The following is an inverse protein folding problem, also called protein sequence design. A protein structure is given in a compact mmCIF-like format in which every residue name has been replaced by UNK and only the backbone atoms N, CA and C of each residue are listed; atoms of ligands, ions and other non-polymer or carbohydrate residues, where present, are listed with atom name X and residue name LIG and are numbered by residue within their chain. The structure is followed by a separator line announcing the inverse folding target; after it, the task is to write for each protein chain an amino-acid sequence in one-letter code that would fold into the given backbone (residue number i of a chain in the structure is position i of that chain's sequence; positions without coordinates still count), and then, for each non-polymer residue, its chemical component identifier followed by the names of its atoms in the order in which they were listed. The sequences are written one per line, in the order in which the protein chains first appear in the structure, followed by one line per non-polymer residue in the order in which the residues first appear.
data_IF_901101587338
#
_entry.id   IF_901101587338
#
_cell.length_a   1.000
_cell.length_b   1.000
_cell.length_c   1.000
_cell.angle_alpha   90.00
_cell.angle_beta   90.00
_cell.angle_gamma   90.00
#
_symmetry.space_group_name_H-M   'P 1'
#
loop_
_entity.id
_entity.type
_entity.pdbx_description
1 polymer ?
#
# COMPACT_ATOMS: atom_id res chain seq x y z
N UNK A 1 21.40 5.04 -6.03
CA UNK A 1 20.47 6.04 -5.84
C UNK A 1 19.05 5.81 -7.05
N UNK A 2 18.64 4.77 -7.08
CA UNK A 2 17.71 4.28 -8.17
C UNK A 2 16.62 3.32 -7.69
N UNK A 3 16.19 2.98 -6.65
CA UNK A 3 15.15 2.05 -6.16
C UNK A 3 13.50 2.35 -6.36
N UNK A 4 13.34 3.62 -5.76
CA UNK A 4 12.10 4.57 -6.38
C UNK A 4 11.63 4.47 -7.62
N UNK A 5 12.83 4.62 -8.64
CA UNK A 5 12.57 4.53 -9.81
C UNK A 5 12.76 3.38 -10.60
N UNK A 6 13.20 2.09 -10.06
CA UNK A 6 12.85 0.59 -9.78
C UNK A 6 11.58 0.38 -9.61
N UNK A 7 10.79 0.37 -8.51
CA UNK A 7 9.56 0.24 -8.15
C UNK A 7 8.76 1.42 -8.92
N UNK A 8 8.58 2.54 -9.52
CA UNK A 8 7.79 3.00 -10.28
C UNK A 8 7.80 2.09 -12.03
N UNK A 9 9.14 2.17 -12.63
CA UNK A 9 9.53 1.17 -13.25
C UNK A 9 8.63 0.02 -13.53
N UNK A 10 8.85 -0.76 -12.27
CA UNK A 10 7.61 -1.95 -11.73
C UNK A 10 6.16 -1.92 -11.45
N UNK A 11 5.66 -0.90 -11.18
CA UNK A 11 4.38 -0.49 -11.40
C UNK A 11 3.74 0.23 -13.09
N UNK A 12 4.37 0.60 -13.79
CA UNK A 12 4.13 1.06 -15.05
C UNK A 12 4.44 2.14 -15.09
N UNK A 13 4.64 3.49 -14.19
CA UNK A 13 4.43 4.46 -14.15
C UNK A 13 5.82 5.13 -14.78
N UNK A 14 6.65 4.56 -15.41
CA UNK A 14 8.10 4.93 -16.18
C UNK A 14 8.23 4.22 -17.53
N UNK A 15 8.23 4.97 -18.70
CA UNK A 15 8.56 4.52 -19.89
C UNK A 15 9.76 3.19 -20.16
N UNK A 16 9.60 2.02 -20.39
CA UNK A 16 10.39 1.11 -20.52
C UNK A 16 11.42 1.63 -22.29
N UNK A 17 12.72 1.87 -21.94
CA UNK A 17 13.16 2.29 -22.84
C UNK A 17 14.10 1.22 -23.67
N UNK A 18 14.43 -0.18 -23.00
CA UNK A 18 14.79 -1.05 -23.37
C UNK A 18 14.64 -2.31 -22.16
N UNK A 19 14.47 -3.55 -23.24
CA UNK A 19 14.30 -4.61 -22.20
C UNK A 19 12.73 -4.95 -22.21
N UNK A 20 12.62 -6.09 -21.67
CA UNK A 20 11.00 -6.34 -21.41
C UNK A 20 10.47 -6.51 -19.89
N UNK A 21 9.60 -6.57 -19.22
CA UNK A 21 8.72 -6.37 -18.33
C UNK A 21 7.36 -7.42 -17.93
N UNK A 22 7.34 -7.92 -16.95
CA UNK A 22 6.05 -8.86 -16.55
C UNK A 22 6.46 -9.21 -15.34
N UNK A 23 4.76 -8.73 -15.04
CA UNK A 23 4.60 -9.09 -13.32
C UNK A 23 2.86 -10.13 -13.31
N UNK A 24 3.47 -11.14 -12.44
CA UNK A 24 2.24 -12.07 -12.55
C UNK A 24 2.10 -12.01 -10.95
N UNK A 25 0.42 -12.04 -10.94
CA UNK A 25 -0.19 -11.86 -9.52
C UNK A 25 -0.68 -9.83 -9.29
N UNK A 26 -0.92 -9.87 -7.56
CA UNK A 26 -1.44 -8.74 -7.28
C UNK A 26 -0.38 -8.15 -6.60
N UNK A 27 -0.22 -6.66 -7.13
CA UNK A 27 0.47 -5.88 -6.49
C UNK A 27 0.21 -4.89 -5.42
N UNK A 28 0.77 -4.21 -3.84
CA UNK A 28 0.86 -3.81 -3.33
C UNK A 28 1.50 -2.18 -3.17
N UNK A 29 1.15 -0.98 -3.46
CA UNK A 29 1.84 0.06 -3.40
C UNK A 29 2.23 0.87 -2.25
N UNK A 30 3.43 1.22 -1.69
CA UNK A 30 3.38 1.74 -0.49
C UNK A 30 4.53 2.96 -0.65
N UNK A 31 3.50 4.31 -0.89
CA UNK A 31 4.83 5.43 -1.36
C UNK A 31 5.93 5.91 -0.36
N UNK A 32 6.81 6.99 -0.92
CA UNK A 32 7.50 7.24 0.22
C UNK A 32 7.04 7.88 1.05
N UNK A 33 6.41 8.75 1.04
CA UNK A 33 5.56 10.30 1.57
C UNK A 33 3.94 9.37 1.75
N UNK A 34 3.82 9.16 2.70
CA UNK A 34 2.27 8.95 3.33
C UNK A 34 1.17 9.66 2.76
N UNK A 35 0.49 9.10 2.34
CA UNK A 35 -1.14 9.48 1.49
C UNK A 35 -2.21 9.03 2.72
N UNK A 36 -3.23 9.45 2.73
CA UNK A 36 -3.94 9.42 4.23
C UNK A 36 -5.23 10.79 3.60
N UNK A 37 -6.47 9.67 3.34
CA UNK A 37 -8.07 10.60 3.03
C UNK A 37 -8.19 11.28 4.07
N UNK A 38 -9.02 12.40 3.81
CA UNK A 38 -9.55 13.02 4.93
C UNK A 38 -11.54 12.04 4.85
N UNK A 39 -10.96 10.87 5.86
CA UNK A 39 -12.19 9.81 6.29
C UNK A 39 -11.86 9.27 7.36
N UNK A 40 -12.75 8.19 7.70
CA UNK A 40 -12.22 7.89 8.99
C UNK A 40 -10.73 6.86 8.80
N UNK A 41 -9.75 6.61 10.33
CA UNK A 41 -9.07 5.65 10.25
C UNK A 41 -8.77 4.63 9.60
N UNK A 42 -10.23 3.92 9.85
CA UNK A 42 -10.90 2.91 9.70
C UNK A 42 -10.71 2.75 7.69
N UNK A 43 -11.83 3.36 6.93
CA UNK A 43 -11.76 3.98 5.97
C UNK A 43 -10.40 3.79 5.21
N UNK A 44 -9.21 4.49 5.63
CA UNK A 44 -8.04 4.83 5.33
C UNK A 44 -7.70 3.30 5.47
N UNK A 45 -7.25 2.42 6.02
CA UNK A 45 -6.92 1.31 6.16
C UNK A 45 -8.13 0.48 5.65
N UNK A 46 -9.19 0.49 5.11
CA UNK A 46 -9.48 -0.44 4.86
C UNK A 46 -9.76 0.04 2.99
N UNK A 47 -9.35 0.86 2.57
CA UNK A 47 -9.27 1.17 1.43
C UNK A 47 -10.52 1.02 0.41
N UNK A 48 -11.48 1.40 0.32
CA UNK A 48 -13.06 0.85 -0.26
C UNK A 48 -13.26 -0.96 -0.04
N UNK A 49 -11.93 -1.82 0.87
CA UNK A 49 -12.75 -3.25 1.30
C UNK A 49 -14.07 -3.36 2.04
N UNK A 50 -14.73 -4.23 2.33
CA UNK A 50 -15.76 -4.50 2.98
C UNK A 50 -15.17 -4.86 4.01
N UNK A 51 -16.08 -3.66 5.41
CA UNK A 51 -15.29 -3.87 6.72
C UNK A 51 -15.78 -5.59 7.42
N UNK A 52 -13.96 -6.51 7.89
CA UNK A 52 -14.55 -7.70 8.55
C UNK A 52 -13.62 -7.46 9.52
N UNK A 53 -14.24 -7.07 10.81
CA UNK A 53 -13.71 -6.93 12.34
C UNK A 53 -12.35 -7.96 12.66
N UNK A 54 -12.78 -9.67 12.36
CA UNK A 54 -11.18 -10.32 12.72
C UNK A 54 -10.19 -9.79 12.04
N UNK A 55 -10.56 -9.95 10.38
CA UNK A 55 -9.28 -9.25 9.87
C UNK A 55 -8.28 -7.56 10.36
N UNK A 56 -9.53 -6.36 10.72
CA UNK A 56 -9.25 -5.51 11.12
C UNK A 56 -8.78 -5.56 12.35
N UNK A 57 -8.68 -6.60 12.88
CA UNK A 57 -7.95 -6.23 14.50
C UNK A 57 -6.81 -7.11 14.63
N UNK A 58 -6.53 -7.88 13.44
CA UNK A 58 -5.27 -8.42 13.03
C UNK A 58 -4.13 -7.64 12.62
N UNK A 59 -4.83 -7.01 12.01
CA UNK A 59 -4.07 -5.56 10.95
C UNK A 59 -3.71 -4.51 12.22
N UNK A 60 -4.63 -3.89 12.57
CA UNK A 60 -4.09 -3.57 14.11
C UNK A 60 -2.67 -4.40 14.53
N UNK A 61 -3.11 -5.02 15.25
CA UNK A 61 -2.17 -5.68 16.12
C UNK A 61 -0.92 -6.18 15.48
N UNK A 62 -1.07 -6.54 14.25
CA UNK A 62 0.51 -7.12 13.43
C UNK A 62 1.32 -5.76 12.58
N UNK A 63 0.24 -4.25 13.09
CA UNK A 63 0.48 -2.99 12.38
C UNK A 63 1.40 -2.26 13.94
N UNK A 64 1.39 -2.86 15.30
CA UNK A 64 1.11 -2.31 16.39
C UNK A 64 0.47 -1.05 16.62
N UNK A 65 -0.27 -0.63 16.02
CA UNK A 65 -1.60 0.57 16.13
C UNK A 65 -2.07 0.77 17.23
N UNK A 66 -1.94 -0.43 18.25
CA UNK A 66 -3.29 -0.63 19.15
C UNK A 66 -2.69 0.70 19.96
N UNK A 67 -1.38 0.87 20.30
CA UNK A 67 -0.58 1.93 21.64
C UNK A 67 -0.69 3.22 21.05
N UNK A 68 -1.43 3.43 19.45
CA UNK A 68 -1.52 4.63 18.76
C UNK A 68 -3.22 4.82 18.74
N UNK A 69 -3.95 3.82 19.01
CA UNK A 69 -5.32 4.39 18.89
C UNK A 69 -5.75 4.73 20.48
N UNK A 70 -5.26 4.37 21.48
CA UNK A 70 -5.52 4.65 22.72
C UNK A 70 -5.58 5.71 23.20
#
# INVERSE_FOLDING_TARGET
SGKSSMLSAILGEMDTLQGSMSISGSTTYVPQTAWVQNCSLRDNILFGYSYNQKRYQKIIDACALRADLE
#
